data_IF_671371210938
#
_entry.id   IF_671371210938
#
_cell.length_a   1.000
_cell.length_b   1.000
_cell.length_c   1.000
_cell.angle_alpha   90.00
_cell.angle_beta   90.00
_cell.angle_gamma   90.00
#
_symmetry.space_group_name_H-M   'P 1'
#
loop_
_entity.id
_entity.type
_entity.pdbx_description
1 polymer ?
#
# COMPACT_ATOMS: atom_id res chain seq x y z
N UNK A 1 -10.06 9.55 20.21
CA UNK A 1 -8.60 9.00 20.37
C UNK A 1 -8.15 8.63 19.11
N UNK A 2 -8.49 7.87 18.34
CA UNK A 2 -8.03 7.07 17.10
C UNK A 2 -7.23 7.52 16.35
N UNK A 3 -8.51 8.86 15.87
CA UNK A 3 -8.20 9.62 14.74
C UNK A 3 -6.71 10.42 14.85
N UNK A 4 -6.00 10.57 15.60
CA UNK A 4 -5.12 11.65 15.91
C UNK A 4 -3.46 10.67 15.34
N UNK A 5 -3.54 9.40 15.39
CA UNK A 5 -1.92 8.65 15.22
C UNK A 5 -2.02 8.62 13.38
N UNK A 6 -3.38 8.00 12.98
CA UNK A 6 -3.64 7.90 11.23
C UNK A 6 -3.08 9.52 11.04
N UNK A 7 -3.39 10.37 11.48
CA UNK A 7 -3.37 11.76 11.00
C UNK A 7 -1.95 12.52 10.99
N UNK A 8 -0.86 11.89 11.78
CA UNK A 8 0.32 12.29 12.51
C UNK A 8 0.89 11.01 11.11
N UNK A 9 0.46 9.84 10.98
CA UNK A 9 1.46 8.94 10.02
C UNK A 9 1.18 9.52 8.57
N UNK A 10 -0.11 10.31 8.36
CA UNK A 10 -0.39 10.70 6.38
C UNK A 10 0.44 12.07 6.84
N UNK A 11 0.92 13.16 7.67
CA UNK A 11 1.20 14.30 7.71
C UNK A 11 2.86 13.64 7.76
N UNK A 12 3.69 12.99 8.19
CA UNK A 12 4.76 12.69 7.73
C UNK A 12 5.30 12.09 7.08
N UNK A 13 4.32 11.39 6.17
CA UNK A 13 3.99 11.22 4.67
C UNK A 13 4.07 11.93 3.46
N UNK A 14 2.98 13.17 3.88
CA UNK A 14 2.76 14.23 3.32
C UNK A 14 3.96 15.08 3.16
N UNK A 15 4.93 15.08 4.02
CA UNK A 15 6.63 16.22 4.42
C UNK A 15 7.20 15.26 3.73
N UNK A 16 7.06 14.10 3.37
CA UNK A 16 8.15 13.35 3.10
C UNK A 16 9.35 12.45 4.23
N UNK A 17 8.66 12.77 5.37
CA UNK A 17 9.93 12.09 6.30
C UNK A 17 9.72 10.85 6.43
N UNK A 18 10.05 10.26 5.32
CA UNK A 18 9.92 8.56 5.30
C UNK A 18 11.03 7.69 6.53
N UNK A 19 12.03 8.54 7.00
CA UNK A 19 12.57 7.55 8.00
C UNK A 19 11.75 8.08 9.07
N UNK A 20 11.12 8.96 9.60
CA UNK A 20 10.76 9.19 10.93
C UNK A 20 9.11 8.28 10.78
N UNK A 21 8.75 8.27 9.74
CA UNK A 21 7.64 7.62 9.81
C UNK A 21 7.55 5.99 9.59
N UNK A 22 9.22 5.49 9.24
CA UNK A 22 9.30 4.39 9.45
C UNK A 22 9.40 4.24 10.65
N UNK A 23 10.42 4.53 11.53
CA UNK A 23 10.76 4.35 13.03
C UNK A 23 9.58 4.31 13.84
N UNK A 24 8.75 5.34 13.38
CA UNK A 24 7.42 5.05 13.96
C UNK A 24 6.48 3.98 14.16
N UNK A 25 5.91 3.57 12.77
CA UNK A 25 5.76 2.26 12.60
C UNK A 25 6.44 0.99 12.93
N UNK A 26 7.60 1.12 12.87
CA UNK A 26 8.34 -0.09 13.64
C UNK A 26 8.06 -0.03 15.35
N UNK A 27 7.94 0.88 15.72
CA UNK A 27 7.91 1.08 16.84
C UNK A 27 6.61 0.31 17.49
N UNK A 28 5.21 0.62 16.69
CA UNK A 28 3.85 0.61 16.22
C UNK A 28 3.95 -1.24 16.19
N UNK A 29 4.67 -1.53 15.40
CA UNK A 29 4.68 -3.03 14.78
C UNK A 29 4.53 -4.18 15.80
N UNK A 30 5.33 -3.99 16.78
CA UNK A 30 4.79 -5.39 17.78
C UNK A 30 3.62 -5.22 18.24
N UNK A 31 2.85 -3.65 18.60
CA UNK A 31 1.71 -3.70 19.05
C UNK A 31 0.88 -3.67 17.83
N UNK A 32 0.74 -3.13 16.83
CA UNK A 32 -0.29 -3.29 15.37
C UNK A 32 -0.95 -4.22 16.00
N UNK A 33 -0.99 -5.72 15.88
CA UNK A 33 -2.27 -6.53 16.19
C UNK A 33 -3.05 -6.05 17.24
N UNK A 34 -3.09 -5.24 18.00
CA UNK A 34 -3.30 -5.03 19.20
C UNK A 34 -3.99 -3.37 18.97
N UNK A 35 -3.06 -2.46 18.39
CA UNK A 35 -3.57 -1.04 17.39
C UNK A 35 -4.61 -1.33 16.42
N UNK A 36 -5.03 -2.47 16.21
CA UNK A 36 -6.05 -2.94 14.99
C UNK A 36 -6.87 -2.37 15.41
N UNK A 37 -7.53 -2.92 16.45
CA UNK A 37 -8.82 -1.73 17.02
C UNK A 37 -8.80 -0.34 17.09
N UNK A 38 -8.02 0.05 17.03
CA UNK A 38 -7.47 1.85 17.54
C UNK A 38 -8.14 2.11 15.96
N UNK A 39 -7.48 1.69 14.32
CA UNK A 39 -7.96 2.15 13.27
C UNK A 39 -8.74 1.56 12.87
N UNK A 40 -10.10 2.59 12.35
CA UNK A 40 -10.98 1.84 11.58
C UNK A 40 -10.36 0.68 9.78
N UNK A 41 -10.74 -0.49 9.69
CA UNK A 41 -9.82 -0.95 8.28
C UNK A 41 -9.43 -0.24 7.11
N UNK A 42 -10.34 1.17 6.71
CA UNK A 42 -10.23 2.04 5.99
C UNK A 42 -8.83 2.43 5.84
N UNK A 43 -8.31 3.11 7.05
CA UNK A 43 -7.62 3.45 7.82
C UNK A 43 -6.27 3.18 8.29
N UNK A 44 -6.24 1.91 8.69
CA UNK A 44 -5.42 0.57 8.56
C UNK A 44 -4.65 0.04 7.46
N UNK A 45 -5.58 -0.06 6.29
CA UNK A 45 -5.29 -0.04 4.77
C UNK A 45 -3.80 0.70 4.13
N UNK A 46 -4.48 2.11 4.87
CA UNK A 46 -3.97 3.81 4.41
C UNK A 46 -2.54 3.93 5.27
N UNK A 47 -2.34 3.64 6.19
CA UNK A 47 -1.17 3.49 7.21
C UNK A 47 0.02 2.31 7.01
N UNK A 48 -0.38 1.22 6.00
CA UNK A 48 0.28 0.09 5.74
C UNK A 48 0.75 0.41 4.95
N UNK A 49 -0.01 1.47 3.28
CA UNK A 49 0.18 2.12 2.16
C UNK A 49 1.60 2.62 2.22
N UNK A 50 0.98 3.66 3.37
CA UNK A 50 1.67 4.52 3.67
C UNK A 50 3.35 4.41 4.37
N UNK A 51 3.52 3.04 5.52
CA UNK A 51 4.67 2.70 5.49
C UNK A 51 5.30 1.58 4.25
N UNK A 52 4.64 0.95 3.74
CA UNK A 52 4.99 0.80 2.19
C UNK A 52 5.83 1.32 1.50
N UNK A 53 4.98 2.48 1.73
CA UNK A 53 6.01 3.66 0.39
C UNK A 53 7.33 4.13 1.18
N UNK A 54 6.68 4.42 2.55
CA UNK A 54 8.06 4.74 3.58
C UNK A 54 9.44 3.69 3.58
N UNK A 55 8.98 2.51 3.52
CA UNK A 55 10.17 1.42 3.50
C UNK A 55 10.48 1.35 1.77
N UNK A 56 9.98 1.42 1.31
CA UNK A 56 10.20 1.73 -0.13
C UNK A 56 11.17 2.84 -0.24
N UNK A 57 11.17 4.01 -0.31
CA UNK A 57 11.65 5.11 -0.17
C UNK A 57 13.29 5.01 0.75
N UNK A 58 12.93 4.11 2.11
CA UNK A 58 14.07 3.55 2.49
C UNK A 58 15.02 2.41 2.01
N UNK A 59 14.44 2.61 1.06
CA UNK A 59 15.41 0.96 0.33
C UNK A 59 15.26 -0.37 0.80
N UNK A 60 13.92 -0.29 1.97
CA UNK A 60 14.39 -1.93 2.46
C UNK A 60 12.61 -3.03 1.48
N UNK A 61 13.25 -2.64 0.27
CA UNK A 61 12.09 -3.28 -0.22
C UNK A 61 11.33 -4.27 -0.39
N UNK A 62 12.08 -5.31 0.28
CA UNK A 62 12.06 -6.88 1.17
C UNK A 62 11.02 -6.85 2.16
N UNK A 63 11.01 -5.75 2.92
CA UNK A 63 9.76 -5.33 4.06
C UNK A 63 8.70 -4.43 3.52
N UNK A 64 9.01 -3.47 2.71
CA UNK A 64 7.68 -3.11 1.91
C UNK A 64 6.89 -3.64 1.13
N UNK A 65 7.02 -5.18 0.64
CA UNK A 65 6.91 -5.90 -0.57
C UNK A 65 5.48 -6.85 0.53
N UNK A 66 6.19 -7.25 1.83
CA UNK A 66 5.26 -7.79 3.01
C UNK A 66 4.39 -6.95 3.60
N UNK A 67 4.45 -5.40 3.87
CA UNK A 67 3.58 -5.24 4.03
C UNK A 67 2.50 -4.31 3.30
N UNK A 68 2.93 -4.68 1.45
CA UNK A 68 1.73 -4.10 0.94
C UNK A 68 1.40 -5.60 0.33
N UNK A 69 1.77 -6.71 0.89
CA UNK A 69 0.50 -7.94 0.54
C UNK A 69 -0.32 -8.07 2.13
N UNK A 70 0.64 -8.12 3.17
CA UNK A 70 -0.55 -7.49 4.61
C UNK A 70 -1.50 -6.21 4.26
N UNK A 71 -1.57 -5.04 3.46
CA UNK A 71 -2.57 -4.00 3.23
C UNK A 71 -3.54 -5.04 1.94
N UNK A 72 -3.05 -5.47 0.81
CA UNK A 72 -4.25 -6.21 -0.09
C UNK A 72 -4.90 -7.38 0.70
N UNK A 73 -4.44 -7.80 1.95
CA UNK A 73 -5.20 -8.88 2.46
C UNK A 73 -6.27 -8.65 3.65
N UNK A 74 -6.07 -7.26 4.26
CA UNK A 74 -6.85 -6.68 5.32
C UNK A 74 -7.77 -5.99 4.01
N UNK A 75 -7.99 -5.43 2.80
CA UNK A 75 -8.82 -5.44 1.66
C UNK A 75 -9.63 -6.50 1.17
N UNK A 76 -8.88 -7.72 1.28
CA UNK A 76 -9.82 -9.40 0.61
C UNK A 76 -10.65 -9.32 1.95
N UNK A 77 -10.63 -9.24 3.45
CA UNK A 77 -11.05 -10.03 4.64
C UNK A 77 -12.09 -8.96 5.15
N UNK A 78 -12.52 -8.13 4.08
CA UNK A 78 -13.66 -6.89 4.97
C UNK A 78 -14.71 -7.59 4.14
N UNK A 79 -15.99 -7.80 4.37
CA UNK A 79 -16.61 -8.57 4.08
C UNK A 79 -17.62 -7.21 2.99
N UNK A 80 -17.64 -7.21 1.80
CA UNK A 80 -18.53 -6.49 0.57
C UNK A 80 -19.62 -6.86 0.98
N UNK A 81 -20.35 -6.13 1.89
CA UNK A 81 -22.05 -6.28 2.26
C UNK A 81 -22.48 -6.15 0.75
N UNK A 82 -23.45 -6.93 0.34
CA UNK A 82 -24.19 -6.87 -0.90
C UNK A 82 -24.88 -5.81 -1.22
N UNK A 83 -24.63 -5.04 -1.24
CA UNK A 83 -25.02 -4.04 -2.30
C UNK A 83 -25.04 -3.41 -3.18
N UNK A 84 -25.40 -4.09 -4.35
CA UNK A 84 -25.64 -3.43 -5.33
C UNK A 84 -25.93 -1.67 -5.46
N UNK A 85 -25.13 -0.63 -5.86
CA UNK A 85 -25.05 0.44 -6.07
C UNK A 85 -24.14 0.98 -6.98
N UNK A 86 -24.21 1.42 -7.32
CA UNK A 86 -23.50 2.19 -8.44
C UNK A 86 -23.09 3.20 -8.09
N UNK A 87 -22.42 3.65 -8.01
CA UNK A 87 -20.90 5.13 -7.76
C UNK A 87 -19.75 4.74 -7.46
N UNK A 88 -18.57 5.09 -8.55
CA UNK A 88 -17.57 5.57 -8.10
C UNK A 88 -16.76 4.78 -7.03
N UNK A 89 -17.16 4.80 -6.24
CA UNK A 89 -16.18 3.85 -5.23
C UNK A 89 -15.78 2.69 -4.80
N UNK A 90 -16.22 1.58 -5.83
CA UNK A 90 -15.88 0.46 -6.51
C UNK A 90 -14.85 0.50 -7.50
N UNK A 91 -14.89 2.12 -7.98
CA UNK A 91 -13.53 2.00 -9.00
C UNK A 91 -12.49 2.72 -8.36
N UNK A 92 -12.19 3.48 -7.22
CA UNK A 92 -11.51 4.35 -6.62
C UNK A 92 -10.84 2.73 -5.64
N UNK A 93 -11.79 1.98 -5.18
CA UNK A 93 -11.07 0.72 -4.39
C UNK A 93 -10.39 -0.11 -5.63
N UNK A 94 -10.77 -0.57 -6.22
CA UNK A 94 -10.22 -1.17 -7.58
C UNK A 94 -8.58 -0.53 -8.06
N UNK A 95 -8.64 1.14 -7.77
CA UNK A 95 -7.29 1.49 -8.37
C UNK A 95 -6.63 1.30 -7.37
N UNK A 96 -6.82 1.79 -6.34
CA UNK A 96 -5.95 1.69 -5.06
C UNK A 96 -5.25 0.51 -5.10
N UNK A 97 -5.90 -1.24 -5.32
CA UNK A 97 -5.63 -2.62 -5.57
C UNK A 97 -4.75 -2.18 -6.40
N UNK A 98 -4.47 -1.44 -7.84
CA UNK A 98 -3.87 -2.00 -8.26
C UNK A 98 -2.73 -1.17 -8.20
N UNK A 99 -2.55 -0.04 -7.56
CA UNK A 99 -1.74 1.02 -7.25
C UNK A 99 -1.12 0.30 -6.28
N UNK A 100 -1.43 -0.33 -5.48
CA UNK A 100 -0.74 -1.32 -4.66
C UNK A 100 -0.18 -2.75 -5.25
N UNK A 101 -0.06 -3.52 -5.97
CA UNK A 101 0.25 -4.10 -7.06
C UNK A 101 0.79 -3.80 -7.39
N UNK A 102 1.46 -2.75 -7.85
CA UNK A 102 2.62 -2.02 -8.77
C UNK A 102 3.42 -1.35 -7.47
N UNK A 103 2.95 -1.29 -6.79
CA UNK A 103 4.12 -1.06 -5.77
C UNK A 103 5.01 -2.28 -5.39
N UNK A 104 4.13 -3.43 -5.15
CA UNK A 104 4.97 -4.43 -5.00
C UNK A 104 5.68 -4.93 -6.35
N UNK A 105 5.53 -5.10 -7.57
CA UNK A 105 6.07 -4.93 -8.49
C UNK A 105 7.38 -4.07 -8.77
N UNK A 106 6.91 -2.84 -8.45
CA UNK A 106 8.37 -1.72 -8.38
C UNK A 106 9.65 -2.87 -6.81
N UNK A 107 8.86 -3.37 -5.86
CA UNK A 107 9.86 -3.82 -5.15
C UNK A 107 10.56 -4.90 -5.64
N UNK A 108 9.78 -5.50 -6.38
CA UNK A 108 10.42 -6.73 -6.90
C UNK A 108 11.55 -6.60 -8.11
N UNK A 109 11.16 -5.33 -8.62
CA UNK A 109 12.58 -5.18 -9.76
C UNK A 109 13.56 -4.66 -9.41
N UNK A 110 13.21 -3.59 -8.21
CA UNK A 110 14.45 -3.86 -7.09
C UNK A 110 15.41 -4.59 -6.40
N UNK A 111 14.73 -5.54 -6.24
CA UNK A 111 15.36 -6.93 -5.51
C UNK A 111 15.56 -8.16 -6.86
N UNK A 112 15.50 -7.83 -8.44
CA UNK A 112 15.95 -8.34 -9.22
C UNK A 112 15.18 -9.46 -8.92
N UNK A 113 14.16 -9.48 -8.63
CA UNK A 113 13.27 -10.73 -8.78
C UNK A 113 12.78 -10.63 -9.95
N UNK A 114 12.48 -10.59 -10.76
CA UNK A 114 11.73 -10.20 -12.38
C UNK A 114 10.94 -11.45 -12.23
N UNK A 115 11.06 -13.00 -12.18
CA UNK A 115 9.90 -13.35 -12.01
C UNK A 115 8.87 -13.35 -11.70
N UNK A 116 9.07 -12.88 -10.06
CA UNK A 116 8.01 -12.27 -9.12
C UNK A 116 7.23 -11.49 -9.64
N UNK A 117 8.14 -10.07 -10.26
CA UNK A 117 7.48 -9.07 -10.88
C UNK A 117 6.93 -9.58 -11.79
N UNK A 118 6.89 -10.04 -12.87
CA UNK A 118 6.33 -10.55 -14.04
C UNK A 118 4.75 -10.98 -13.50
N UNK A 119 4.88 -11.87 -12.47
CA UNK A 119 3.65 -12.29 -12.21
C UNK A 119 2.66 -11.93 -11.43
N UNK A 120 3.43 -10.71 -11.00
CA UNK A 120 2.68 -9.60 -10.21
C UNK A 120 1.70 -8.62 -11.22
N UNK A 121 2.53 -8.05 -12.46
CA UNK A 121 1.76 -7.65 -13.12
C UNK A 121 1.39 -8.41 -13.93
N UNK A 122 1.49 -9.30 -14.55
CA UNK A 122 0.37 -10.33 -15.23
C UNK A 122 -1.39 -10.59 -14.05
N UNK A 123 -1.20 -10.29 -13.10
CA UNK A 123 -2.59 -10.03 -12.35
C UNK A 123 -3.31 -9.27 -12.09
N UNK A 124 -2.51 -7.57 -12.93
CA UNK A 124 -3.34 -6.12 -13.20
C UNK A 124 -4.39 -6.66 -14.10
N UNK A 125 -5.00 -5.94 -14.11
CA UNK A 125 -6.13 -5.99 -15.82
C UNK A 125 -5.19 -5.26 -17.13
N UNK A 126 -5.15 -5.85 -18.00
CA UNK A 126 -4.39 -5.45 -19.05
C UNK A 126 -4.41 -3.85 -19.20
N UNK A 127 -5.86 -3.61 -19.15
CA UNK A 127 -5.92 -2.00 -19.29
C UNK A 127 -5.06 -0.55 -18.65
N UNK A 128 -5.30 -1.14 -17.13
CA UNK A 128 -4.03 -0.55 -16.32
C UNK A 128 -2.57 -0.64 -16.73
N UNK A 129 -2.59 -1.83 -16.97
CA UNK A 129 -0.81 -2.27 -16.90
C UNK A 129 -0.25 -0.76 -17.73
N UNK A 130 -1.10 -0.45 -19.38
CA UNK A 130 -0.53 0.10 -20.23
C UNK A 130 0.04 2.00 -19.38
N UNK A 131 -1.55 2.57 -19.14
CA UNK A 131 -0.85 3.36 -18.18
C UNK A 131 0.19 3.32 -16.92
N UNK A 132 0.66 2.72 -16.43
CA UNK A 132 1.64 2.42 -15.89
C UNK A 132 2.88 2.26 -16.51
N UNK A 133 3.13 1.41 -17.50
CA UNK A 133 4.27 1.05 -18.29
C UNK A 133 4.59 2.36 -18.78
N UNK A 134 4.16 3.64 -19.22
CA UNK A 134 4.00 4.53 -19.74
C UNK A 134 4.68 5.33 -18.94
N UNK A 135 4.56 5.81 -17.42
CA UNK A 135 5.13 6.27 -16.35
C UNK A 135 6.92 6.32 -16.19
N UNK A 136 7.57 5.26 -16.44
CA UNK A 136 8.95 5.27 -16.45
C UNK A 136 9.84 6.13 -17.03
N UNK A 137 8.92 6.58 -18.22
CA UNK A 137 9.77 7.67 -19.65
C UNK A 137 9.64 9.18 -19.27
N UNK A 138 9.41 9.09 -17.66
CA UNK A 138 9.33 10.55 -17.66
C UNK A 138 10.06 11.04 -16.38
N UNK A 139 10.53 10.34 -15.53
CA UNK A 139 11.62 10.38 -14.69
C UNK A 139 13.14 9.75 -14.78
N UNK A 140 13.63 10.65 -15.66
CA UNK A 140 15.17 10.50 -15.98
C UNK A 140 15.29 12.07 -16.29
#
# INVERSE_FOLDING_TARGET
MSSSLFEHIRQLHSDELYTNLVQLMNLLSPQMDSICELFSATNEYKALVFFGDALYRTKDYRKAERVYHRALSLKKNTPKSKRKSQSNGSLQDLNQEIDVKYQIHLCYLKQQQHSNASIVLESIPAKHVCLYSLLPLMSD
#
